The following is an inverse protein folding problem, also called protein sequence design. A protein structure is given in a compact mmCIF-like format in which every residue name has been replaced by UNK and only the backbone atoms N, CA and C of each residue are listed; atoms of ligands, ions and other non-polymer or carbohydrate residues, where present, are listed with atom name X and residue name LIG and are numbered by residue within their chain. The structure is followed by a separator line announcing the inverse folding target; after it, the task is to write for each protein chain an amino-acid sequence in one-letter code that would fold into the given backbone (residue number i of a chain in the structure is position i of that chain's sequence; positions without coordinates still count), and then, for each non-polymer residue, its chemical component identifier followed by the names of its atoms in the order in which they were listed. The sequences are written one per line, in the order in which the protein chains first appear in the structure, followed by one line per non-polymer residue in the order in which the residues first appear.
data_IF_957302395268
#
_entry.id   IF_957302395268
#
_cell.length_a   1.000
_cell.length_b   1.000
_cell.length_c   1.000
_cell.angle_alpha   90.00
_cell.angle_beta   90.00
_cell.angle_gamma   90.00
#
_symmetry.space_group_name_H-M   'P 1'
#
loop_
_entity.id
_entity.type
_entity.pdbx_description
1 polymer ?
#
# COMPACT_ATOMS: atom_id res chain seq x y z
N UNK A 1 18.35 -12.34 19.28
CA UNK A 1 18.48 -10.75 18.82
C UNK A 1 18.27 -11.19 17.40
N UNK A 2 18.58 -11.65 16.10
CA UNK A 2 18.40 -12.12 14.96
C UNK A 2 16.90 -12.52 14.53
N UNK A 3 16.44 -13.28 14.73
CA UNK A 3 14.54 -13.51 14.76
C UNK A 3 13.82 -12.32 14.94
N UNK A 4 14.55 -11.90 16.38
CA UNK A 4 13.03 -10.33 16.06
C UNK A 4 13.87 -9.19 14.95
N UNK A 5 15.23 -8.78 14.84
CA UNK A 5 15.09 -8.08 13.50
C UNK A 5 14.67 -8.21 12.16
N UNK A 6 14.81 -9.86 11.96
CA UNK A 6 13.61 -10.43 10.96
C UNK A 6 12.46 -10.19 11.14
N UNK A 7 11.93 -10.74 12.01
CA UNK A 7 10.51 -10.19 11.90
C UNK A 7 9.93 -8.82 12.08
N UNK A 8 10.95 -7.81 12.47
CA UNK A 8 10.75 -6.21 12.18
C UNK A 8 10.52 -6.13 10.82
N UNK A 9 11.57 -6.58 9.69
CA UNK A 9 11.77 -6.66 8.51
C UNK A 9 10.32 -7.35 7.52
N UNK A 10 10.45 -8.42 8.37
CA UNK A 10 8.80 -9.04 7.58
C UNK A 10 7.73 -8.75 7.68
N UNK A 11 7.86 -7.57 8.96
CA UNK A 11 6.74 -6.89 9.08
C UNK A 11 6.71 -5.46 8.47
N UNK A 12 7.27 -5.13 8.26
CA UNK A 12 7.56 -3.98 7.30
C UNK A 12 7.35 -4.13 5.92
N UNK A 13 7.84 -5.25 5.18
CA UNK A 13 7.01 -5.70 3.96
C UNK A 13 5.62 -6.14 3.89
N UNK A 14 5.21 -7.16 5.35
CA UNK A 14 3.56 -7.04 4.90
C UNK A 14 2.68 -6.24 5.01
N UNK A 15 3.25 -4.81 5.56
CA UNK A 15 2.99 -3.68 5.55
C UNK A 15 2.51 -2.85 4.52
N UNK A 16 3.73 -3.08 3.70
CA UNK A 16 3.39 -2.98 2.28
C UNK A 16 2.60 -3.37 1.40
N UNK A 17 2.73 -4.67 1.14
CA UNK A 17 1.91 -5.79 0.33
C UNK A 17 0.43 -5.25 1.12
N UNK A 18 -0.06 -5.18 2.56
CA UNK A 18 -1.24 -5.00 2.93
C UNK A 18 -1.98 -3.79 2.38
N UNK A 19 -1.08 -2.83 1.96
CA UNK A 19 -2.03 -0.99 1.75
C UNK A 19 -2.26 -1.27 0.40
N UNK A 20 -1.10 -1.21 -0.56
CA UNK A 20 -1.64 -2.25 -1.74
C UNK A 20 -2.39 -2.77 -2.46
N UNK A 21 -2.63 -3.54 -1.21
CA UNK A 21 -3.69 -4.56 -2.02
C UNK A 21 -4.90 -3.95 -1.51
N UNK A 22 -5.13 -3.41 -0.18
CA UNK A 22 -6.22 -2.57 0.59
C UNK A 22 -6.69 -1.49 -0.90
N UNK A 23 -5.65 -0.58 -1.07
CA UNK A 23 -5.97 0.15 -1.96
C UNK A 23 -6.69 -0.29 -3.37
N UNK A 24 -6.00 -1.34 -3.98
CA UNK A 24 -6.77 -2.16 -4.90
C UNK A 24 -8.10 -2.98 -4.96
N UNK A 25 -8.31 -3.23 -3.77
CA UNK A 25 -9.36 -3.81 -3.81
C UNK A 25 -10.34 -2.80 -3.39
N UNK A 26 -10.21 -1.88 -2.63
CA UNK A 26 -11.10 -0.26 -2.35
C UNK A 26 -11.63 0.16 -3.52
N UNK A 27 -10.42 0.54 -4.78
CA UNK A 27 -10.43 0.89 -6.28
C UNK A 27 -11.62 -0.38 -7.05
N UNK A 28 -11.31 -1.41 -6.90
CA UNK A 28 -12.49 -2.23 -7.51
C UNK A 28 -13.94 -1.99 -6.71
N UNK A 29 -14.03 -2.42 -5.62
CA UNK A 29 -15.05 -2.13 -5.22
C UNK A 29 -15.88 -0.59 -5.34
N UNK A 30 -15.06 0.78 -5.29
CA UNK A 30 -15.99 1.57 -5.96
C UNK A 30 -16.17 1.83 -7.18
N UNK A 31 -15.27 1.72 -7.86
CA UNK A 31 -15.40 1.26 -9.44
C UNK A 31 -16.96 0.86 -9.39
N UNK A 32 -17.14 -0.37 -8.85
CA UNK A 32 -18.76 -1.61 -8.57
C UNK A 32 -19.56 -0.71 -8.60
N UNK A 33 -19.55 0.24 -7.23
CA UNK A 33 -20.65 1.49 -6.83
C UNK A 33 -20.66 2.70 -7.46
N UNK A 34 -19.97 3.38 -8.31
CA UNK A 34 -20.13 4.25 -9.65
C UNK A 34 -20.41 3.55 -10.19
N UNK A 35 -20.21 2.25 -10.55
CA UNK A 35 -21.18 1.52 -12.21
C UNK A 35 -22.93 1.69 -11.26
N UNK A 36 -22.91 1.09 -10.38
CA UNK A 36 -24.33 0.75 -9.98
C UNK A 36 -25.38 2.31 -10.20
N UNK A 37 -24.53 3.44 -9.46
CA UNK A 37 -24.97 4.53 -9.42
C UNK A 37 -25.38 5.11 -10.67
N UNK A 38 -23.99 5.15 -11.27
CA UNK A 38 -24.06 5.62 -13.16
C UNK A 38 -25.46 5.03 -14.00
N UNK A 39 -25.98 4.11 -13.42
CA UNK A 39 -27.67 3.50 -14.03
C UNK A 39 -28.94 3.91 -13.57
N UNK A 40 -28.40 4.81 -12.34
CA UNK A 40 -29.77 5.00 -11.74
C UNK A 40 -29.90 6.50 -11.92
N UNK A 41 -28.97 7.26 -12.01
CA UNK A 41 -29.24 8.67 -13.02
C UNK A 41 -28.44 9.66 -12.84
N UNK A 42 -28.65 10.54 -13.64
CA UNK A 42 -27.47 11.84 -14.25
C UNK A 42 -26.35 13.04 -13.03
N UNK A 43 -27.45 12.65 -12.19
CA UNK A 43 -26.68 13.67 -10.92
C UNK A 43 -26.10 12.88 -10.27
N UNK A 44 -26.28 11.58 -9.86
CA UNK A 44 -25.36 10.42 -9.01
C UNK A 44 -23.97 9.87 -9.76
N UNK A 45 -24.28 9.97 -10.85
CA UNK A 45 -22.77 10.44 -11.46
C UNK A 45 -21.88 11.52 -11.49
N UNK A 46 -22.04 12.57 -11.06
CA UNK A 46 -21.03 13.34 -10.33
C UNK A 46 -20.89 13.16 -9.02
N UNK A 47 -21.95 12.94 -7.90
CA UNK A 47 -21.35 12.36 -7.11
C UNK A 47 -20.45 11.70 -6.50
N UNK A 48 -20.34 10.54 -7.15
CA UNK A 48 -19.76 9.47 -7.27
C UNK A 48 -18.11 9.74 -7.34
N UNK A 49 -18.02 11.21 -8.48
CA UNK A 49 -16.56 11.36 -8.83
C UNK A 49 -15.42 12.09 -7.94
N UNK A 50 -16.39 12.68 -6.76
CA UNK A 50 -16.12 12.96 -5.54
C UNK A 50 -14.75 12.07 -4.83
N UNK A 51 -15.92 10.87 -4.26
CA UNK A 51 -15.07 9.58 -3.82
C UNK A 51 -13.83 8.93 -4.21
N UNK A 52 -14.24 9.10 -5.56
CA UNK A 52 -12.84 8.42 -6.35
C UNK A 52 -11.98 9.53 -6.21
N UNK A 53 -12.28 10.84 -6.95
CA UNK A 53 -10.83 11.59 -6.54
C UNK A 53 -10.52 11.75 -5.20
N UNK A 54 -11.04 11.69 -3.90
CA UNK A 54 -10.78 11.36 -2.56
C UNK A 54 -9.21 10.17 -2.70
N UNK A 55 -10.13 8.86 -3.06
CA UNK A 55 -9.25 7.34 -2.35
C UNK A 55 -8.21 7.72 -3.89
N UNK A 56 -7.99 8.29 -4.90
CA UNK A 56 -6.88 8.05 -5.91
C UNK A 56 -5.84 8.87 -5.17
N UNK A 57 -5.97 10.22 -4.58
CA UNK A 57 -5.11 10.91 -3.63
C UNK A 57 -5.01 10.66 -2.42
N UNK A 58 -5.86 9.35 -1.98
CA UNK A 58 -5.09 8.72 -1.04
C UNK A 58 -4.47 7.27 -0.94
N UNK A 59 -4.65 6.62 -1.80
CA UNK A 59 -4.16 6.02 -2.72
C UNK A 59 -2.70 6.68 -2.93
N UNK A 60 -2.46 7.46 -3.61
CA UNK A 60 -0.93 8.12 -4.10
C UNK A 60 0.03 8.07 -3.03
N UNK A 61 -0.98 8.73 -1.49
CA UNK A 61 0.14 9.53 -0.97
C UNK A 61 0.34 7.83 0.01
N UNK A 62 -0.41 6.87 0.16
CA UNK A 62 0.06 5.25 0.71
C UNK A 62 1.15 4.68 -0.33
N UNK A 63 1.31 5.30 -1.39
CA UNK A 63 2.21 4.35 -2.68
C UNK A 63 3.70 5.63 -2.58
N UNK A 64 3.60 6.77 -1.64
CA UNK A 64 4.56 7.69 -1.59
C UNK A 64 5.01 6.91 0.07
N UNK A 65 4.27 6.69 1.01
CA UNK A 65 4.62 5.93 2.17
C UNK A 65 5.74 4.49 1.64
N UNK A 66 4.81 4.11 1.07
CA UNK A 66 5.24 2.48 0.72
C UNK A 66 6.56 2.92 0.03
N UNK A 67 6.89 3.55 -1.12
CA UNK A 67 8.90 3.92 -1.49
C UNK A 67 9.49 4.11 -0.17
N UNK A 68 9.07 5.10 0.83
CA UNK A 68 9.56 5.14 1.53
C UNK A 68 10.02 4.07 2.72
N UNK A 69 8.78 2.93 3.15
CA UNK A 69 9.22 1.82 3.38
C UNK A 69 10.31 0.67 3.18
N UNK A 70 10.23 0.56 1.36
CA UNK A 70 10.91 -0.50 0.90
C UNK A 70 12.61 0.52 0.31
N UNK A 71 13.00 1.26 0.77
CA UNK A 71 14.11 1.50 1.26
C UNK A 71 14.98 1.72 2.32
N UNK A 72 14.00 1.65 2.96
CA UNK A 72 14.19 1.13 4.97
C UNK A 72 14.35 -0.14 5.00
N UNK A 73 13.46 -1.01 4.64
CA UNK A 73 13.34 -2.82 3.78
C UNK A 73 14.99 -2.67 3.58
N UNK A 74 15.61 -2.01 2.38
CA UNK A 74 16.72 -2.61 1.58
C UNK A 74 17.90 -2.52 2.26
N UNK A 75 18.08 -1.38 3.39
CA UNK A 75 18.88 -0.72 4.18
C UNK A 75 19.23 -1.70 5.53
N UNK A 76 18.11 -2.36 6.19
CA UNK A 76 17.93 -3.64 6.48
C UNK A 76 18.52 -4.70 6.39
N UNK A 77 17.95 -5.12 5.35
CA UNK A 77 18.34 -6.19 4.97
C UNK A 77 20.21 -6.03 4.49
N UNK A 78 20.03 -5.01 3.48
CA UNK A 78 22.08 -5.27 3.55
C UNK A 78 22.87 -5.31 4.85
N UNK A 79 22.38 -4.20 5.68
CA UNK A 79 23.18 -4.50 7.29
C UNK A 79 23.05 -5.61 7.69
N UNK A 80 22.10 -6.67 7.63
CA UNK A 80 22.16 -7.97 7.93
C UNK A 80 23.55 -9.09 7.03
N UNK A 81 22.93 -8.91 5.70
CA UNK A 81 23.90 -9.77 5.41
C UNK A 81 25.38 -8.80 5.44
N UNK A 82 25.69 -7.98 5.62
CA UNK A 82 27.16 -7.67 6.21
C UNK A 82 27.37 -8.66 7.47
N UNK A 83 26.33 -8.47 8.59
CA UNK A 83 26.72 -9.05 9.37
C UNK A 83 26.28 -10.64 9.61
N UNK A 84 26.05 -11.24 8.89
CA UNK A 84 26.15 -12.37 8.62
C UNK A 84 27.68 -12.85 8.10
N UNK A 85 27.86 -11.91 7.32
CA UNK A 85 29.40 -11.79 6.32
C UNK A 85 30.87 -12.00 7.44
N UNK A 86 30.30 -11.21 8.26
CA UNK A 86 31.63 -10.51 9.29
C UNK A 86 31.70 -11.92 10.36
N UNK A 87 30.58 -12.69 10.68
CA UNK A 87 30.51 -13.94 11.67
C UNK A 87 31.18 -15.15 11.23
N UNK A 88 31.66 -15.08 10.19
CA UNK A 88 32.82 -16.00 9.60
C UNK A 88 34.18 -15.21 9.62
#
# INVERSE_FOLDING_TARGET
YIRSYLARNVSLGLRLAANITAGHMLLSILSGFVYNIMNSGFIFFILGLIPLLFIIAFSGLELAIAFIQAQVFVVLSSSYIKDGLDLH
#
